data_IF_124620411237
#
_entry.id   IF_124620411237
#
_cell.length_a   1.000
_cell.length_b   1.000
_cell.length_c   1.000
_cell.angle_alpha   90.00
_cell.angle_beta   90.00
_cell.angle_gamma   90.00
#
_symmetry.space_group_name_H-M   'P 1'
#
loop_
_entity.id
_entity.type
_entity.pdbx_description
1 polymer ?
#
# COMPACT_ATOMS: atom_id res chain seq x y z
N UNK A 1 5.45 42.30 -41.77
CA UNK A 1 5.21 40.58 -40.88
C UNK A 1 5.02 41.22 -39.35
N UNK A 2 3.74 41.11 -39.31
CA UNK A 2 2.61 41.42 -37.72
C UNK A 2 3.81 41.10 -36.57
N UNK A 3 4.30 41.94 -36.05
CA UNK A 3 4.73 41.07 -34.63
C UNK A 3 3.60 40.58 -33.87
N UNK A 4 3.70 39.21 -33.49
CA UNK A 4 2.65 38.89 -32.75
C UNK A 4 3.24 38.47 -31.28
N UNK A 5 3.37 39.89 -30.39
CA UNK A 5 3.59 40.05 -29.24
C UNK A 5 3.29 38.55 -28.24
N UNK A 6 2.18 38.27 -28.46
CA UNK A 6 1.49 37.35 -27.87
C UNK A 6 1.84 35.60 -27.49
N UNK A 7 2.70 35.45 -29.21
CA UNK A 7 3.22 34.44 -29.54
C UNK A 7 5.11 34.14 -28.55
N UNK A 8 5.32 35.66 -28.71
CA UNK A 8 6.72 35.38 -28.17
C UNK A 8 6.70 35.35 -26.57
N UNK A 9 5.35 36.15 -26.27
CA UNK A 9 5.02 36.01 -24.82
C UNK A 9 5.14 34.17 -24.02
N UNK A 10 4.01 33.69 -24.69
CA UNK A 10 3.47 32.32 -24.67
C UNK A 10 4.94 31.06 -24.81
N UNK A 11 6.02 31.47 -25.70
CA UNK A 11 6.92 31.19 -26.34
C UNK A 11 8.19 31.18 -24.36
N UNK A 12 8.04 32.27 -23.94
CA UNK A 12 8.57 32.85 -23.15
C UNK A 12 8.46 32.33 -21.73
N UNK A 13 6.82 32.01 -21.79
CA UNK A 13 6.81 31.41 -20.53
C UNK A 13 6.55 29.54 -20.35
N UNK A 14 6.72 28.66 -21.91
CA UNK A 14 6.79 27.58 -21.75
C UNK A 14 8.11 27.06 -21.35
N UNK A 15 9.26 28.15 -22.31
CA UNK A 15 10.53 28.11 -21.73
C UNK A 15 10.85 28.06 -20.43
N UNK A 16 10.46 28.59 -19.16
CA UNK A 16 10.28 28.95 -18.08
C UNK A 16 9.81 27.54 -17.41
N UNK A 17 8.62 27.59 -17.84
CA UNK A 17 8.16 26.20 -17.03
C UNK A 17 8.49 25.05 -17.31
N UNK A 18 9.81 24.77 -18.45
CA UNK A 18 10.88 23.93 -18.44
C UNK A 18 11.92 23.78 -17.38
N UNK A 19 12.44 25.17 -17.20
CA UNK A 19 13.57 25.60 -16.68
C UNK A 19 13.07 25.64 -14.50
N UNK A 20 11.87 25.95 -14.28
CA UNK A 20 11.30 25.97 -12.99
C UNK A 20 10.52 24.55 -12.77
N UNK A 21 10.28 23.45 -13.28
CA UNK A 21 10.28 22.65 -12.91
C UNK A 21 11.14 21.65 -11.71
N UNK A 22 10.22 21.60 -10.77
CA UNK A 22 10.82 21.22 -9.57
C UNK A 22 11.15 19.86 -9.39
N UNK A 23 12.79 20.14 -9.33
CA UNK A 23 13.11 17.97 -8.95
C UNK A 23 13.03 18.46 -7.48
N UNK A 24 12.16 16.94 -7.54
CA UNK A 24 11.70 16.38 -6.61
C UNK A 24 12.72 15.27 -6.21
N UNK A 25 14.24 15.55 -6.16
CA UNK A 25 15.00 14.45 -5.77
C UNK A 25 15.34 15.00 -4.00
N UNK A 26 15.11 15.48 -3.37
CA UNK A 26 15.67 15.96 -2.21
C UNK A 26 14.32 15.06 -1.33
N UNK A 27 13.43 14.48 -1.84
CA UNK A 27 12.54 13.98 -1.16
C UNK A 27 12.23 12.93 -1.46
N UNK A 28 13.31 11.78 -2.34
CA UNK A 28 13.12 10.62 -3.17
C UNK A 28 13.93 9.82 -2.48
N UNK A 29 13.65 8.60 -1.88
CA UNK A 29 14.19 7.41 -1.36
C UNK A 29 14.13 6.59 -2.47
N UNK A 30 14.82 6.14 -3.02
CA UNK A 30 15.54 4.65 -4.11
C UNK A 30 15.72 3.39 -2.98
N UNK A 31 15.09 2.39 -3.14
CA UNK A 31 15.40 1.44 -2.40
C UNK A 31 15.71 0.07 -3.74
N UNK A 32 16.80 -0.36 -3.50
CA UNK A 32 17.45 -1.43 -5.10
C UNK A 32 16.92 -2.52 -4.61
N UNK A 33 16.93 -3.03 -3.56
CA UNK A 33 16.74 -4.27 -2.74
C UNK A 33 15.54 -4.78 -2.18
N UNK A 34 14.04 -4.91 -2.68
CA UNK A 34 13.05 -4.21 -2.33
C UNK A 34 12.20 -6.23 -1.99
N UNK A 35 12.03 -6.66 -0.79
CA UNK A 35 11.72 -7.91 -0.47
C UNK A 35 10.47 -7.95 -0.50
N UNK A 36 9.62 -9.22 -1.11
CA UNK A 36 8.66 -9.03 -1.10
C UNK A 36 7.93 -10.18 -0.36
N UNK A 37 7.26 -10.16 0.80
CA UNK A 37 6.63 -11.11 1.30
C UNK A 37 5.24 -11.36 1.12
N UNK A 38 4.17 -12.74 1.59
CA UNK A 38 2.82 -13.09 1.36
C UNK A 38 2.51 -13.91 2.43
N UNK A 39 1.76 -13.50 3.46
CA UNK A 39 1.25 -14.36 4.16
C UNK A 39 -0.28 -14.34 3.68
N UNK A 40 -0.40 -16.00 4.25
CA UNK A 40 -1.86 -16.34 3.46
C UNK A 40 -2.66 -17.15 4.68
N UNK A 41 -3.64 -16.87 4.70
CA UNK A 41 -4.95 -16.97 5.65
C UNK A 41 -5.82 -17.62 5.17
N UNK A 42 -6.45 -19.16 5.45
CA UNK A 42 -7.38 -19.74 5.33
C UNK A 42 -8.76 -19.23 6.26
N UNK A 43 -9.56 -19.63 6.01
CA UNK A 43 -11.06 -19.23 7.10
C UNK A 43 -10.76 -19.96 8.28
N UNK A 44 -10.14 -21.06 8.46
CA UNK A 44 -9.53 -21.62 9.86
C UNK A 44 -8.42 -20.90 10.56
N UNK A 45 -7.85 -19.94 9.68
CA UNK A 45 -6.75 -19.06 10.26
C UNK A 45 -7.00 -18.04 11.11
N UNK A 46 -8.19 -17.02 10.69
CA UNK A 46 -8.92 -16.00 10.92
C UNK A 46 -10.36 -16.16 11.46
N UNK A 47 -10.46 -17.25 12.50
CA UNK A 47 -11.66 -17.82 12.74
C UNK A 47 -11.30 -18.57 14.09
N UNK A 48 -11.86 -18.06 15.03
CA UNK A 48 -11.47 -19.08 16.34
C UNK A 48 -12.04 -20.12 16.53
N UNK A 49 -12.12 -21.01 17.71
CA UNK A 49 -13.66 -22.01 17.57
C UNK A 49 -15.11 -21.54 17.92
N UNK A 50 -14.65 -20.17 18.67
CA UNK A 50 -15.93 -19.66 19.08
C UNK A 50 -16.88 -18.77 17.93
N UNK A 51 -16.08 -18.72 16.92
CA UNK A 51 -16.72 -17.92 15.67
C UNK A 51 -16.19 -16.38 15.68
N UNK A 52 -15.41 -15.88 16.59
CA UNK A 52 -14.72 -14.50 16.20
C UNK A 52 -13.76 -14.73 15.35
N UNK A 53 -13.18 -13.40 15.15
CA UNK A 53 -12.24 -12.90 14.47
C UNK A 53 -10.75 -13.21 15.14
N UNK A 54 -10.17 -13.99 14.65
CA UNK A 54 -8.46 -14.25 14.85
C UNK A 54 -7.52 -13.07 15.08
N UNK A 55 -7.95 -12.35 15.65
CA UNK A 55 -6.70 -11.32 15.82
C UNK A 55 -5.44 -11.65 15.56
N UNK A 56 -4.90 -12.73 15.88
CA UNK A 56 -3.27 -12.82 15.67
C UNK A 56 -2.78 -12.36 14.16
N UNK A 57 -3.65 -12.69 13.30
CA UNK A 57 -3.69 -12.47 12.01
C UNK A 57 -2.97 -10.77 11.78
N UNK A 58 -3.69 -10.32 12.40
CA UNK A 58 -3.13 -8.81 12.55
C UNK A 58 -1.35 -8.37 13.05
N UNK A 59 -1.01 -9.67 13.46
CA UNK A 59 0.48 -9.36 13.43
C UNK A 59 1.57 -10.01 13.11
N UNK A 60 2.27 -9.59 12.23
CA UNK A 60 2.96 -9.90 11.12
C UNK A 60 4.88 -9.83 11.75
N UNK A 61 5.32 -11.31 11.77
CA UNK A 61 6.78 -11.04 12.53
C UNK A 61 7.55 -10.64 11.17
N UNK A 62 8.94 -9.56 10.93
CA UNK A 62 9.08 -9.51 10.00
C UNK A 62 10.68 -8.61 10.17
N UNK A 63 11.18 -9.96 10.80
CA UNK A 63 12.75 -9.79 11.86
C UNK A 63 13.56 -8.64 10.91
N UNK A 64 13.25 -8.90 9.68
CA UNK A 64 14.92 -7.87 8.71
C UNK A 64 13.78 -6.49 8.10
N UNK A 65 12.69 -6.76 8.87
CA UNK A 65 12.56 -4.62 8.42
C UNK A 65 12.62 -4.12 8.68
N UNK A 66 13.30 -3.16 8.56
CA UNK A 66 13.72 -1.76 9.05
C UNK A 66 12.84 -0.56 9.29
N UNK A 67 13.10 -0.01 10.30
CA UNK A 67 12.50 1.38 10.69
C UNK A 67 12.26 2.31 9.20
N UNK A 68 13.30 2.67 8.93
CA UNK A 68 14.41 3.46 7.73
C UNK A 68 13.63 3.23 6.06
N UNK A 69 12.69 2.21 6.00
CA UNK A 69 12.34 1.65 5.02
C UNK A 69 10.88 1.68 5.13
N UNK A 70 9.97 2.00 4.79
CA UNK A 70 8.12 2.02 5.39
C UNK A 70 7.98 1.02 4.44
N UNK A 71 7.55 -0.06 5.03
CA UNK A 71 6.50 -1.25 4.13
C UNK A 71 5.61 -1.25 3.07
N UNK A 72 5.22 -1.03 1.86
CA UNK A 72 4.53 -1.37 1.25
C UNK A 72 3.44 -2.62 1.17
N UNK A 73 2.23 -2.38 2.23
CA UNK A 73 1.28 -3.57 2.46
C UNK A 73 -0.13 -3.14 1.94
N UNK A 74 -0.10 -4.34 1.17
CA UNK A 74 -1.75 -4.32 0.59
C UNK A 74 -2.38 -5.99 0.92
N UNK A 75 -3.82 -5.93 0.91
CA UNK A 75 -4.46 -7.28 1.30
C UNK A 75 -5.27 -7.42 0.82
N UNK A 76 -5.40 -8.55 -0.04
CA UNK A 76 -6.33 -8.81 -0.97
C UNK A 76 -7.48 -10.23 -0.03
N UNK A 77 -8.29 -10.41 -0.30
CA UNK A 77 -9.43 -11.13 -0.04
C UNK A 77 -9.91 -11.72 -1.32
N UNK A 78 -10.47 -12.96 -0.89
CA UNK A 78 -11.30 -13.72 -1.56
C UNK A 78 -12.54 -14.38 -0.88
N UNK A 79 -13.66 -14.44 -1.72
CA UNK A 79 -14.98 -15.44 -0.98
C UNK A 79 -14.91 -16.35 -1.80
N UNK A 80 -15.56 -17.30 -1.40
CA UNK A 80 -16.54 -18.72 -2.43
C UNK A 80 -16.67 -18.08 -3.52
N UNK A 81 -16.45 -18.93 -4.39
CA UNK A 81 -16.35 -18.88 -5.98
C UNK A 81 -15.70 -17.81 -6.06
N UNK A 82 -15.03 -16.90 -5.63
CA UNK A 82 -15.13 -15.29 -6.10
C UNK A 82 -13.16 -15.36 -6.82
N UNK A 83 -13.17 -14.28 -7.44
CA UNK A 83 -12.36 -13.57 -7.48
C UNK A 83 -11.71 -13.01 -6.55
N UNK A 84 -9.92 -12.88 -6.85
CA UNK A 84 -9.63 -11.97 -5.80
C UNK A 84 -9.95 -10.53 -5.77
N UNK A 85 -9.76 -10.01 -5.01
CA UNK A 85 -10.53 -8.64 -4.73
C UNK A 85 -9.60 -7.43 -3.65
N UNK A 86 -8.56 -6.35 -3.92
CA UNK A 86 -8.31 -5.80 -3.25
C UNK A 86 -9.32 -4.49 -2.62
N UNK A 87 -9.49 -4.80 -1.28
CA UNK A 87 -10.37 -3.57 -0.46
C UNK A 87 -9.57 -2.04 -0.29
N UNK A 88 -8.41 -2.32 -0.82
CA UNK A 88 -7.22 -1.00 -0.32
C UNK A 88 -7.70 -0.36 -1.76
N UNK A 89 -8.71 -0.14 -2.66
CA UNK A 89 -9.06 0.12 -3.91
C UNK A 89 -10.63 1.05 -3.34
N UNK A 90 -11.52 0.59 -2.68
CA UNK A 90 -12.94 0.64 -2.74
C UNK A 90 -13.27 1.08 -1.14
N UNK A 91 -12.95 1.20 0.21
CA UNK A 91 -13.07 1.41 1.06
C UNK A 91 -11.91 1.19 2.54
N UNK A 92 -11.59 2.32 3.08
CA UNK A 92 -10.66 2.69 3.97
C UNK A 92 -8.96 2.69 3.62
N UNK A 93 -8.50 3.32 4.07
CA UNK A 93 -6.80 3.45 3.84
C UNK A 93 -6.69 2.50 4.70
N UNK A 94 -5.63 1.34 4.40
CA UNK A 94 -4.93 0.18 5.50
C UNK A 94 -4.28 1.17 6.68
N UNK A 95 -4.42 0.56 7.55
CA UNK A 95 -4.03 1.10 9.04
C UNK A 95 -3.04 0.13 9.67
N UNK A 96 -2.27 0.22 10.07
CA UNK A 96 -1.07 0.13 10.11
C UNK A 96 0.37 0.47 11.43
N UNK A 97 1.15 0.02 11.87
CA UNK A 97 2.64 0.59 12.55
C UNK A 97 3.25 -0.64 11.71
N UNK A 98 4.24 -0.05 12.35
CA UNK A 98 5.76 -1.09 12.07
C UNK A 98 6.50 -0.62 12.93
N UNK A 99 7.65 -1.74 13.75
CA UNK A 99 8.17 -1.62 14.68
C UNK A 99 9.14 -2.48 15.22
N UNK A 100 10.48 -2.60 15.14
CA UNK A 100 11.30 -3.51 15.90
C UNK A 100 10.71 -5.00 14.73
N UNK A 101 10.86 -4.89 13.42
CA UNK A 101 10.42 -5.98 12.92
C UNK A 101 9.19 -6.58 12.95
N UNK A 102 8.21 -6.01 13.53
CA UNK A 102 6.52 -6.49 13.62
C UNK A 102 6.00 -5.41 13.19
N UNK A 103 4.88 -5.88 11.98
CA UNK A 103 4.20 -4.97 11.46
C UNK A 103 2.66 -5.25 12.12
N UNK A 104 1.92 -4.72 12.69
CA UNK A 104 1.02 -4.93 13.29
C UNK A 104 -0.82 -4.15 12.23
N UNK A 105 -1.40 -4.59 12.10
CA UNK A 105 -2.10 -4.20 11.27
C UNK A 105 -3.92 -3.98 12.35
N UNK A 106 -4.68 -3.15 11.84
CA UNK A 106 -5.46 -2.89 12.63
C UNK A 106 -6.91 -4.21 12.39
N UNK A 107 -7.22 -4.14 13.08
CA UNK A 107 -8.40 -4.93 13.06
C UNK A 107 -9.11 -4.80 12.07
N UNK A 108 -9.59 -3.37 12.33
CA UNK A 108 -10.73 -2.93 11.09
C UNK A 108 -10.45 -2.61 9.39
N UNK A 109 -8.90 -3.37 9.86
CA UNK A 109 -9.07 -3.55 8.37
C UNK A 109 -9.60 -4.83 7.07
N UNK A 110 -9.92 -5.85 8.31
CA UNK A 110 -10.98 -6.51 8.04
C UNK A 110 -12.14 -7.16 8.10
N UNK A 111 -13.18 -5.79 7.38
CA UNK A 111 -13.99 -6.26 7.38
C UNK A 111 -15.08 -7.25 6.69
N UNK A 112 -16.13 -7.80 6.99
CA UNK A 112 -17.11 -8.75 6.49
C UNK A 112 -16.33 -10.19 6.64
N UNK A 113 -14.77 -10.36 7.09
CA UNK A 113 -14.37 -11.54 7.32
C UNK A 113 -14.66 -12.79 7.50
N UNK A 114 -16.24 -12.63 7.80
CA UNK A 114 -17.17 -14.37 7.77
C UNK A 114 -17.45 -14.13 6.47
N UNK A 115 -17.80 -13.65 5.50
CA UNK A 115 -17.98 -14.06 4.08
C UNK A 115 -16.45 -14.53 2.94
N UNK A 116 -15.54 -14.16 4.15
CA UNK A 116 -14.59 -14.36 3.39
C UNK A 116 -13.63 -15.71 3.31
N UNK A 117 -13.12 -16.16 2.48
CA UNK A 117 -12.79 -17.59 2.50
C UNK A 117 -10.89 -17.78 2.41
N UNK A 118 -10.49 -16.73 2.05
CA UNK A 118 -9.16 -16.54 1.84
C UNK A 118 -8.62 -15.02 1.80
N UNK A 119 -7.36 -15.08 2.99
CA UNK A 119 -6.74 -13.27 3.34
C UNK A 119 -5.03 -13.42 2.60
N UNK A 120 -5.19 -12.63 1.75
CA UNK A 120 -3.60 -12.46 1.29
C UNK A 120 -2.89 -11.50 2.30
N UNK A 121 -2.03 -11.54 2.47
CA UNK A 121 -1.19 -10.43 3.32
C UNK A 121 -0.44 -10.03 2.36
N UNK A 122 0.23 -8.58 1.38
CA UNK A 122 1.60 -8.96 0.70
C UNK A 122 1.87 -7.93 1.33
N UNK A 123 3.19 -7.81 1.23
CA UNK A 123 4.35 -6.55 2.22
C UNK A 123 5.54 -6.42 1.38
N UNK A 124 5.70 -5.58 0.80
CA UNK A 124 7.13 -5.06 0.14
C UNK A 124 7.91 -4.58 0.64
N UNK A 125 9.09 -4.43 0.99
CA UNK A 125 9.82 -3.61 1.47
C UNK A 125 11.54 -3.66 1.96
#
# INVERSE_FOLDING_TARGET
MKNHPFFFIYILSVLNGIVFCQEHEKNLSEYVELKKRVYSFSKLDFITSEGEFNEAICTLLIPDLKEDSPPFVAIYYKRDNSEWFTESLYRKRLRFNFKDGILKLDQSNFWDWFEIAEIKIVVIY
#
